data_IF_173374164299
#
_entry.id   IF_173374164299
#
_cell.length_a   1.000
_cell.length_b   1.000
_cell.length_c   1.000
_cell.angle_alpha   90.00
_cell.angle_beta   90.00
_cell.angle_gamma   90.00
#
_symmetry.space_group_name_H-M   'P 1'
#
loop_
_entity.id
_entity.type
_entity.pdbx_description
1 polymer ?
#
# COMPACT_ATOMS: atom_id res chain seq x y z
N UNK A 1 -12.44 11.36 1.46
CA UNK A 1 -11.30 10.57 0.87
C UNK A 1 -12.36 9.70 0.36
N UNK A 2 -11.60 9.17 -1.06
CA UNK A 2 -11.76 7.77 -1.83
C UNK A 2 -11.39 6.68 -1.42
N UNK A 3 -12.55 5.53 -1.19
CA UNK A 3 -11.92 4.39 -1.19
C UNK A 3 -11.49 3.26 -2.23
N UNK A 4 -11.76 2.47 -2.41
CA UNK A 4 -11.66 1.10 -3.48
C UNK A 4 -12.66 0.69 -4.27
N UNK A 5 -14.42 1.23 -3.36
CA UNK A 5 -15.40 1.03 -4.32
C UNK A 5 -15.67 2.60 -5.36
N UNK A 6 -14.82 3.60 -4.62
CA UNK A 6 -15.46 4.49 -5.76
C UNK A 6 -14.46 5.07 -6.69
N UNK A 7 -13.14 4.21 -6.59
CA UNK A 7 -12.17 3.77 -7.80
C UNK A 7 -12.95 2.69 -8.63
N UNK A 8 -13.62 1.81 -8.07
CA UNK A 8 -14.20 0.67 -9.16
C UNK A 8 -15.30 1.62 -10.03
N UNK A 9 -16.19 2.42 -9.17
CA UNK A 9 -17.10 2.95 -9.71
C UNK A 9 -16.55 3.98 -10.85
N UNK A 10 -15.35 4.74 -10.74
CA UNK A 10 -14.91 5.25 -11.72
C UNK A 10 -14.07 5.16 -12.97
N UNK A 11 -13.92 3.61 -12.52
CA UNK A 11 -13.25 2.62 -13.33
C UNK A 11 -14.82 2.21 -14.93
N UNK A 12 -16.09 1.30 -13.91
CA UNK A 12 -17.00 1.30 -14.82
C UNK A 12 -17.85 2.01 -15.58
N UNK A 13 -17.56 3.51 -14.56
CA UNK A 13 -18.21 4.69 -15.54
C UNK A 13 -17.59 5.33 -16.90
N UNK A 14 -16.27 4.89 -16.99
CA UNK A 14 -15.52 5.32 -18.13
C UNK A 14 -15.56 4.93 -19.48
N UNK A 15 -16.10 3.15 -18.87
CA UNK A 15 -16.72 1.97 -20.08
C UNK A 15 -14.95 1.41 -20.51
N UNK A 16 -13.89 1.78 -19.68
CA UNK A 16 -12.98 1.32 -20.41
C UNK A 16 -12.12 -0.23 -20.27
N UNK A 17 -13.25 -0.71 -19.47
CA UNK A 17 -12.65 -2.20 -19.13
C UNK A 17 -14.04 -3.30 -19.99
N UNK A 18 -15.16 -2.71 -20.38
CA UNK A 18 -16.05 -3.48 -20.61
C UNK A 18 -16.66 -4.72 -19.97
N UNK A 19 -16.10 -4.35 -18.54
CA UNK A 19 -16.51 -5.50 -17.44
C UNK A 19 -17.57 -5.04 -16.67
N UNK A 20 -18.33 -6.06 -16.06
CA UNK A 20 -19.62 -5.83 -15.32
C UNK A 20 -18.98 -4.80 -13.07
N UNK A 21 -19.70 -3.88 -13.20
CA UNK A 21 -19.15 -3.41 -11.62
C UNK A 21 -18.62 -4.39 -10.63
N UNK A 22 -19.24 -5.30 -10.56
CA UNK A 22 -19.12 -6.01 -9.91
C UNK A 22 -18.08 -7.40 -10.42
N UNK A 23 -17.55 -7.59 -11.82
CA UNK A 23 -16.20 -7.98 -12.37
C UNK A 23 -14.95 -7.38 -11.89
N UNK A 24 -14.75 -6.02 -12.05
CA UNK A 24 -13.93 -4.90 -11.76
C UNK A 24 -13.79 -4.92 -10.17
N UNK A 25 -14.25 -5.12 -9.66
CA UNK A 25 -14.29 -5.17 -7.71
C UNK A 25 -14.00 -6.43 -7.72
N UNK A 26 -14.10 -7.90 -8.45
CA UNK A 26 -13.14 -8.90 -7.66
C UNK A 26 -12.29 -8.53 -8.31
N UNK A 27 -11.59 -8.06 -9.01
CA UNK A 27 -10.26 -8.13 -9.66
C UNK A 27 -9.48 -6.85 -8.97
N UNK A 28 -9.92 -5.98 -8.55
CA UNK A 28 -9.40 -5.03 -8.04
C UNK A 28 -9.05 -5.25 -6.31
N UNK A 29 -10.03 -6.14 -5.86
CA UNK A 29 -9.88 -6.96 -4.40
C UNK A 29 -8.66 -7.45 -4.50
N UNK A 30 -8.52 -8.41 -5.61
CA UNK A 30 -7.70 -9.67 -6.17
C UNK A 30 -6.45 -9.09 -6.34
N UNK A 31 -6.44 -8.06 -6.83
CA UNK A 31 -5.23 -7.22 -7.08
C UNK A 31 -4.69 -6.68 -5.71
N UNK A 32 -4.95 -5.98 -4.82
CA UNK A 32 -4.38 -5.82 -3.75
C UNK A 32 -4.37 -6.22 -2.63
N UNK A 33 -5.15 -7.41 -2.89
CA UNK A 33 -4.69 -8.72 -1.70
C UNK A 33 -3.67 -9.41 -2.50
N UNK A 34 -3.36 -9.52 -3.67
CA UNK A 34 -1.88 -10.13 -4.04
C UNK A 34 -0.84 -8.65 -3.88
N UNK A 35 -0.95 -8.08 -3.65
CA UNK A 35 0.37 -6.95 -3.15
C UNK A 35 -0.15 -6.99 -1.61
N UNK A 36 -0.76 -7.09 -0.76
CA UNK A 36 -0.58 -7.39 0.75
C UNK A 36 0.14 -8.78 0.66
N UNK A 37 -0.37 -9.54 0.08
CA UNK A 37 0.46 -11.15 0.19
C UNK A 37 1.92 -10.86 -0.41
N UNK A 38 2.66 -10.49 -1.31
CA UNK A 38 3.65 -10.37 -1.45
C UNK A 38 4.76 -9.58 -0.63
N UNK A 39 3.78 -8.45 0.21
CA UNK A 39 4.28 -7.50 1.14
C UNK A 39 4.77 -8.54 2.52
N UNK A 40 3.58 -9.38 2.74
CA UNK A 40 3.80 -10.14 4.36
C UNK A 40 5.08 -11.20 3.65
N UNK A 41 5.60 -11.30 2.63
CA UNK A 41 6.86 -12.70 1.88
C UNK A 41 7.62 -11.46 2.42
N UNK A 42 8.04 -9.98 2.47
CA UNK A 42 9.38 -9.08 2.08
C UNK A 42 8.97 -8.65 1.05
N UNK A 43 8.62 -9.06 0.35
CA UNK A 43 8.84 -9.03 -1.33
C UNK A 43 8.62 -7.50 -1.29
N UNK A 44 9.49 -6.34 -2.33
CA UNK A 44 9.11 -5.66 -2.79
C UNK A 44 7.63 -5.57 -4.40
N UNK A 45 7.07 -4.65 -4.13
CA UNK A 45 6.19 -4.31 -5.33
C UNK A 45 6.27 -3.09 -5.92
N UNK A 46 6.66 -3.81 -7.47
CA UNK A 46 6.46 -2.51 -8.38
C UNK A 46 5.28 -2.11 -9.38
N UNK A 47 4.84 -0.89 -9.52
CA UNK A 47 3.73 -0.90 -9.91
C UNK A 47 3.99 0.42 -11.40
N UNK A 48 4.41 -0.27 -12.75
CA UNK A 48 4.66 0.30 -13.72
C UNK A 48 4.01 2.08 -13.61
N UNK A 49 4.38 3.15 -13.85
CA UNK A 49 4.01 4.08 -13.89
C UNK A 49 2.98 4.95 -12.48
N UNK A 50 3.06 4.07 -11.40
CA UNK A 50 2.69 3.77 -10.50
C UNK A 50 3.60 4.33 -8.91
N UNK A 51 4.75 3.37 -8.59
CA UNK A 51 5.50 3.43 -7.35
C UNK A 51 5.59 2.44 -7.02
N UNK A 52 6.69 1.89 -6.29
CA UNK A 52 6.82 1.11 -5.16
C UNK A 52 6.59 0.86 -4.00
N UNK A 53 6.19 -0.46 -3.96
CA UNK A 53 5.85 -0.66 -2.05
C UNK A 53 7.07 -1.50 -1.60
N UNK A 54 7.28 -1.27 -0.36
CA UNK A 54 8.39 -2.31 0.03
C UNK A 54 8.68 -2.53 1.52
N UNK A 55 8.93 -3.50 2.21
CA UNK A 55 8.86 -3.47 3.44
C UNK A 55 10.23 -3.66 4.07
N UNK A 56 10.17 -1.86 5.25
CA UNK A 56 10.97 -1.34 6.10
C UNK A 56 10.98 -2.64 7.39
N UNK A 57 12.56 -3.12 7.77
CA UNK A 57 12.45 -4.08 8.77
C UNK A 57 12.87 -2.85 10.03
N UNK A 58 12.19 -2.91 11.06
CA UNK A 58 12.87 -2.10 12.42
C UNK A 58 13.36 -2.96 13.29
N UNK A 59 14.94 -2.98 13.85
CA UNK A 59 15.47 -3.98 14.43
C UNK A 59 14.99 -3.55 16.17
N UNK A 60 14.97 -4.56 16.94
CA UNK A 60 14.41 -4.11 18.37
C UNK A 60 15.23 -3.45 19.10
N UNK A 61 14.74 -2.55 19.70
CA UNK A 61 15.81 -1.17 20.19
C UNK A 61 15.59 -0.98 21.63
N UNK A 62 16.03 -0.37 22.65
CA UNK A 62 15.71 0.01 23.64
C UNK A 62 14.96 1.38 23.24
N UNK A 63 14.25 1.95 23.82
CA UNK A 63 13.42 3.55 24.22
C UNK A 63 12.86 3.53 25.15
N UNK A 64 13.17 5.32 25.22
CA UNK A 64 12.29 5.70 26.74
C UNK A 64 10.90 6.27 26.33
N UNK A 65 10.32 5.69 27.63
CA UNK A 65 9.11 6.34 27.75
C UNK A 65 8.88 7.37 28.47
N UNK A 66 8.36 8.80 27.36
CA UNK A 66 8.64 9.89 27.68
C UNK A 66 7.31 10.83 29.10
N UNK A 67 6.12 9.73 29.17
CA UNK A 67 5.85 9.98 30.23
C UNK A 67 6.29 9.60 31.68
N UNK A 68 7.13 8.68 31.42
CA UNK A 68 7.78 8.10 33.18
C UNK A 68 9.35 7.98 33.01
N UNK A 69 9.98 7.96 31.87
CA UNK A 69 11.23 8.40 31.72
C UNK A 69 11.86 6.67 31.88
N UNK A 70 11.29 5.63 31.96
CA UNK A 70 11.38 4.72 31.89
C UNK A 70 11.95 3.87 30.65
N UNK A 71 13.13 3.15 30.52
CA UNK A 71 13.43 2.69 29.39
C UNK A 71 12.74 1.04 29.25
N UNK A 72 12.21 1.23 28.21
CA UNK A 72 10.98 0.16 27.21
C UNK A 72 11.67 -0.29 25.76
N UNK A 73 11.86 -1.85 26.04
CA UNK A 73 11.95 -2.65 24.78
C UNK A 73 11.13 -2.27 23.75
N UNK A 74 11.77 -1.52 22.69
CA UNK A 74 10.70 -1.77 21.46
C UNK A 74 11.19 -2.81 20.24
N UNK A 75 9.82 -3.95 20.74
CA UNK A 75 9.99 -4.81 19.36
C UNK A 75 10.33 -4.96 18.15
N UNK A 76 10.83 -5.35 17.58
CA UNK A 76 11.92 -5.70 16.11
C UNK A 76 9.81 -5.43 15.66
N UNK A 77 9.51 -4.49 14.78
CA UNK A 77 9.06 -4.50 13.36
C UNK A 77 8.82 -4.10 12.05
N UNK A 78 7.45 -4.57 11.19
CA UNK A 78 8.17 -4.20 9.64
C UNK A 78 7.05 -3.16 9.69
N UNK A 79 7.40 -2.05 8.54
CA UNK A 79 6.94 -1.13 8.02
C UNK A 79 6.49 -1.47 6.88
N UNK A 80 5.40 -0.87 6.00
CA UNK A 80 5.17 -0.66 4.68
C UNK A 80 5.73 0.96 4.47
N UNK A 81 6.67 0.64 3.26
CA UNK A 81 7.07 1.78 2.34
C UNK A 81 6.13 2.29 0.78
N UNK A 82 5.78 3.28 0.92
CA UNK A 82 5.45 3.72 -0.75
C UNK A 82 6.17 4.61 -1.34
N UNK A 83 7.02 4.26 -2.24
CA UNK A 83 8.33 5.36 -2.73
C UNK A 83 6.69 5.72 -4.04
N UNK A 84 6.24 6.76 -4.66
CA UNK A 84 5.61 7.23 -6.40
C UNK A 84 6.40 7.50 -7.08
N UNK A 85 6.74 6.87 -7.97
CA UNK A 85 7.13 6.96 -9.17
C UNK A 85 7.29 8.58 -9.89
N UNK A 86 7.94 8.68 -10.76
CA UNK A 86 8.41 10.45 -11.30
C UNK A 86 7.14 10.40 -12.05
N UNK A 87 6.30 9.53 -12.97
CA UNK A 87 5.45 9.64 -13.42
C UNK A 87 3.97 10.15 -12.73
N UNK A 88 3.96 9.57 -11.59
CA UNK A 88 3.02 9.82 -10.67
C UNK A 88 3.20 11.11 -10.01
N UNK A 89 4.45 11.04 -9.45
CA UNK A 89 4.39 12.81 -9.10
C UNK A 89 3.87 13.43 -9.95
N UNK A 90 4.29 13.58 -11.36
CA UNK A 90 4.46 14.16 -12.45
C UNK A 90 2.83 14.93 -12.81
N UNK A 91 2.25 13.95 -12.47
CA UNK A 91 0.82 13.42 -12.69
C UNK A 91 -0.33 14.39 -11.71
N UNK A 92 0.43 14.26 -10.41
CA UNK A 92 -0.35 15.14 -9.45
C UNK A 92 0.29 16.41 -8.80
N UNK A 93 1.41 16.74 -10.13
CA UNK A 93 2.22 18.10 -9.45
C UNK A 93 0.65 19.32 -10.67
#
# INVERSE_FOLDING_TARGET
MKNLSDIVDDIHKNGATGLTKDQINTVAKATVGGIADALKGSEEVSLAGFGKFSISERAERMGRNPATGEQTLIKASKAVKFKASKTLKDTVA
#
